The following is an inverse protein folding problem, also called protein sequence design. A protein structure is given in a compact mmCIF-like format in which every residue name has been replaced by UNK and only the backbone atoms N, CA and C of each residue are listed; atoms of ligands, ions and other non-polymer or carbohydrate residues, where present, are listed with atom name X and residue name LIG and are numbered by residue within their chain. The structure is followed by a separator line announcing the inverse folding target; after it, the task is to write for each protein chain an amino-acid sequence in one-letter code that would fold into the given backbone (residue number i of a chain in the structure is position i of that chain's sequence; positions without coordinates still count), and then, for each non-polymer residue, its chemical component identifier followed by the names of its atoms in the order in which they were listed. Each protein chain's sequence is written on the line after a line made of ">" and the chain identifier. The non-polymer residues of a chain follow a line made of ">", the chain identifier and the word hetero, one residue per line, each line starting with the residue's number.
data_IF_338252266987
#
_entry.id   IF_338252266987
#
_cell.length_a   1.000
_cell.length_b   1.000
_cell.length_c   1.000
_cell.angle_alpha   90.00
_cell.angle_beta   90.00
_cell.angle_gamma   90.00
#
_symmetry.space_group_name_H-M   'P 1'
#
loop_
_entity.id
_entity.type
_entity.pdbx_description
1 polymer ?
#
# COMPACT_ATOMS: atom_id res chain seq x y z
N UNK A 1 -19.19 -4.07 25.05
CA UNK A 1 -20.05 -2.91 25.49
C UNK A 1 -19.25 -2.07 26.94
N UNK A 2 -18.68 -3.19 27.38
CA UNK A 2 -18.33 -1.89 28.86
C UNK A 2 -16.68 -1.06 28.42
N UNK A 3 -15.86 -1.73 27.63
CA UNK A 3 -14.71 -1.17 27.35
C UNK A 3 -14.76 -0.35 26.35
N UNK A 4 -15.78 0.05 25.33
CA UNK A 4 -16.04 1.21 24.48
C UNK A 4 -17.16 2.19 25.06
N UNK A 5 -17.71 2.09 26.24
CA UNK A 5 -18.13 3.42 27.10
C UNK A 5 -17.53 3.72 27.84
N UNK A 6 -16.54 2.81 28.07
CA UNK A 6 -15.21 3.82 28.83
C UNK A 6 -14.34 4.31 28.30
N UNK A 7 -13.75 4.02 26.96
CA UNK A 7 -13.91 4.81 25.54
C UNK A 7 -14.16 5.80 25.60
N UNK A 8 -15.49 5.99 24.92
CA UNK A 8 -16.49 7.17 25.28
C UNK A 8 -16.29 8.14 26.21
N UNK A 9 -16.35 7.37 27.26
CA UNK A 9 -16.10 8.44 28.15
C UNK A 9 -14.79 9.34 28.96
N UNK A 10 -13.90 8.79 28.09
CA UNK A 10 -12.98 9.15 28.46
C UNK A 10 -12.06 10.30 27.21
N UNK A 11 -12.65 9.94 25.90
CA UNK A 11 -12.62 10.85 25.32
C UNK A 11 -13.69 10.44 23.75
N UNK A 12 -14.74 11.78 23.83
CA UNK A 12 -16.05 11.02 22.73
C UNK A 12 -15.33 11.20 21.87
N UNK A 13 -16.33 10.29 20.58
CA UNK A 13 -16.19 9.80 19.06
C UNK A 13 -14.74 9.09 18.87
N UNK A 14 -13.97 8.86 20.13
CA UNK A 14 -12.75 8.13 20.18
C UNK A 14 -12.66 6.56 20.14
N UNK A 15 -13.90 5.80 19.98
CA UNK A 15 -14.18 4.45 19.57
C UNK A 15 -14.54 4.87 17.86
N UNK A 16 -15.61 5.41 17.37
CA UNK A 16 -15.76 5.53 16.13
C UNK A 16 -14.18 5.70 15.21
N UNK A 17 -13.36 6.64 15.76
CA UNK A 17 -12.19 6.83 15.13
C UNK A 17 -11.73 6.03 14.93
N UNK A 18 -11.17 4.44 15.92
CA UNK A 18 -10.51 3.99 16.04
C UNK A 18 -11.16 2.50 15.13
N UNK A 19 -12.56 2.66 15.02
CA UNK A 19 -12.96 1.78 14.10
C UNK A 19 -13.01 1.87 12.62
N UNK A 20 -12.79 3.30 12.36
CA UNK A 20 -12.60 3.68 11.19
C UNK A 20 -10.79 3.29 10.48
N UNK A 21 -10.27 3.56 11.66
CA UNK A 21 -8.74 3.76 11.07
C UNK A 21 -8.39 1.74 11.48
N UNK A 22 -9.30 1.06 11.99
CA UNK A 22 -9.14 0.02 11.71
C UNK A 22 -9.72 -0.83 10.11
N UNK A 23 -10.95 -0.11 9.44
CA UNK A 23 -10.97 -0.05 8.68
C UNK A 23 -10.11 -0.25 7.27
N UNK A 24 -9.56 0.77 7.72
CA UNK A 24 -8.59 1.46 6.81
C UNK A 24 -7.46 0.40 6.36
N UNK A 25 -6.84 -0.07 8.13
CA UNK A 25 -5.63 -0.47 8.06
C UNK A 25 -6.37 -2.00 7.34
N UNK A 26 -7.25 -2.80 7.91
CA UNK A 26 -7.72 -3.81 7.02
C UNK A 26 -7.78 -3.99 5.53
N UNK A 27 -8.17 -2.71 4.87
CA UNK A 27 -8.28 -2.61 3.28
C UNK A 27 -7.08 -2.59 2.62
N UNK A 28 -6.16 -1.85 3.51
CA UNK A 28 -4.55 -1.80 2.78
C UNK A 28 -3.96 -3.09 2.61
N UNK A 29 -4.36 -3.89 4.17
CA UNK A 29 -3.49 -5.00 4.15
C UNK A 29 -3.95 -6.25 2.80
N UNK A 30 -5.56 -6.19 2.62
CA UNK A 30 -6.20 -6.53 1.55
C UNK A 30 -5.66 -6.58 0.18
N UNK A 31 -5.54 -5.19 0.22
CA UNK A 31 -4.83 -4.60 -1.08
C UNK A 31 -3.53 -5.24 -1.25
N UNK A 32 -2.62 -4.74 0.02
CA UNK A 32 -1.21 -5.30 -0.12
C UNK A 32 -1.12 -7.20 -0.62
N UNK A 33 -1.76 -8.15 -0.50
CA UNK A 33 -1.86 -9.16 -0.34
C UNK A 33 -2.26 -9.39 -2.03
N UNK A 34 -3.49 -8.86 -2.46
CA UNK A 34 -3.88 -9.06 -3.83
C UNK A 34 -2.76 -8.91 -4.65
N UNK A 35 -2.43 -7.30 -4.12
CA UNK A 35 -1.33 -6.60 -5.35
C UNK A 35 -0.01 -7.70 -5.37
N UNK A 36 0.20 -8.35 -4.32
CA UNK A 36 1.49 -9.06 -4.08
C UNK A 36 1.45 -10.70 -4.97
N UNK A 37 -0.09 -11.36 -4.24
CA UNK A 37 -0.08 -12.40 -5.36
C UNK A 37 0.01 -12.03 -6.80
N UNK A 38 -0.42 -11.22 -7.23
CA UNK A 38 -0.57 -11.00 -8.46
C UNK A 38 0.39 -10.39 -8.90
N UNK A 39 1.83 -10.17 -8.41
CA UNK A 39 2.87 -9.56 -8.91
C UNK A 39 3.91 -11.57 -8.79
N UNK A 40 3.43 -12.27 -8.03
CA UNK A 40 3.97 -13.55 -8.06
C UNK A 40 3.82 -13.98 -9.18
N UNK A 41 1.97 -14.11 -9.13
CA UNK A 41 1.61 -14.94 -10.86
C UNK A 41 1.80 -14.51 -12.14
N UNK A 42 2.52 -13.11 -12.19
CA UNK A 42 3.02 -12.99 -13.25
C UNK A 42 4.37 -12.74 -13.47
N UNK A 43 5.23 -12.89 -12.48
CA UNK A 43 6.36 -13.35 -12.33
C UNK A 43 7.43 -11.87 -12.34
N UNK A 44 6.93 -10.94 -11.42
CA UNK A 44 7.47 -10.05 -11.19
C UNK A 44 8.81 -9.61 -10.89
N UNK A 45 9.30 -9.29 -10.99
CA UNK A 45 10.99 -8.80 -10.42
C UNK A 45 10.98 -8.61 -8.85
N UNK A 46 11.87 -9.14 -8.00
CA UNK A 46 11.72 -9.55 -6.60
C UNK A 46 11.56 -8.13 -5.76
N UNK A 47 12.87 -7.26 -6.39
CA UNK A 47 12.44 -6.22 -5.86
C UNK A 47 11.11 -4.86 -5.55
N UNK A 48 10.60 -5.21 -7.15
CA UNK A 48 9.40 -4.92 -7.02
C UNK A 48 8.44 -5.18 -5.99
N UNK A 49 8.26 -7.12 -6.18
CA UNK A 49 7.38 -7.83 -4.97
C UNK A 49 7.61 -7.67 -3.14
N UNK A 50 9.33 -7.35 -3.32
CA UNK A 50 9.77 -6.45 -1.62
C UNK A 50 8.51 -5.27 -1.18
N UNK A 51 8.25 -4.89 -2.35
CA UNK A 51 7.49 -3.37 -1.95
C UNK A 51 6.10 -3.77 -1.89
N UNK A 52 6.06 -4.24 -2.81
CA UNK A 52 4.47 -4.71 -2.81
C UNK A 52 3.93 -5.70 -1.36
N UNK A 53 4.99 -5.80 -0.97
CA UNK A 53 5.14 -6.97 0.90
C UNK A 53 4.93 -6.21 1.69
N UNK A 54 5.38 -4.91 1.57
CA UNK A 54 5.30 -3.72 2.68
C UNK A 54 4.14 -2.97 3.07
N UNK A 55 3.03 -3.54 3.76
CA UNK A 55 1.87 -3.04 3.91
C UNK A 55 1.92 -1.22 4.14
N UNK A 56 3.01 -0.93 4.47
CA UNK A 56 3.18 0.70 4.74
C UNK A 56 3.37 1.59 3.40
N UNK A 57 4.09 0.67 2.69
CA UNK A 57 3.87 0.71 1.13
C UNK A 57 3.08 1.40 0.44
N UNK A 58 1.51 1.10 1.26
CA UNK A 58 0.25 1.00 0.20
C UNK A 58 -0.34 1.99 0.70
N UNK A 59 -1.22 2.67 -0.34
CA UNK A 59 -2.02 4.19 0.22
C UNK A 59 -2.94 3.33 0.83
N UNK A 60 -3.57 4.60 1.66
CA UNK A 60 -5.62 5.12 2.01
C UNK A 60 -6.24 4.95 0.96
N UNK A 61 -7.28 4.66 1.41
CA UNK A 61 -8.88 4.73 0.28
C UNK A 61 -9.67 5.98 1.68
N UNK A 62 -10.25 6.94 0.73
CA UNK A 62 -11.34 7.37 1.38
C UNK A 62 -12.37 7.45 0.12
N UNK A 63 -13.55 7.09 0.47
CA UNK A 63 -14.89 7.02 -0.21
C UNK A 63 -15.02 8.21 -0.41
N UNK A 64 -15.58 8.60 -1.87
CA UNK A 64 -15.72 10.11 -1.98
C UNK A 64 -17.44 9.87 -2.51
N UNK A 65 -18.55 10.60 -1.67
CA UNK A 65 -19.78 10.24 -1.77
C UNK A 65 -20.68 10.88 -3.13
N UNK A 66 -19.60 11.74 -3.83
CA UNK A 66 -20.01 13.25 -4.36
C UNK A 66 -19.69 12.70 -5.69
N UNK A 67 -18.49 11.59 -6.24
CA UNK A 67 -18.27 10.87 -7.30
C UNK A 67 -18.34 9.64 -7.45
N UNK A 68 -19.03 9.19 -6.04
CA UNK A 68 -19.08 7.67 -5.50
C UNK A 68 -17.84 6.48 -6.19
N UNK A 69 -16.99 6.99 -5.35
CA UNK A 69 -15.60 6.36 -5.87
C UNK A 69 -14.66 6.93 -4.97
N UNK A 70 -13.71 5.34 -4.95
CA UNK A 70 -12.64 5.89 -3.77
C UNK A 70 -11.68 6.15 -4.04
N UNK A 71 -11.10 7.30 -3.73
CA UNK A 71 -9.45 7.85 -3.88
C UNK A 71 -8.48 7.71 -2.96
N UNK A 72 -7.57 7.31 -3.88
CA UNK A 72 -5.86 6.99 -3.26
C UNK A 72 -5.91 8.27 -2.72
N UNK A 73 -5.59 8.15 -1.56
CA UNK A 73 -4.74 9.45 -0.58
C UNK A 73 -2.93 9.11 -0.79
N UNK A 74 -2.72 10.39 -1.17
CA UNK A 74 -1.34 10.51 -1.27
C UNK A 74 -0.33 10.32 -0.21
N UNK A 75 0.56 9.72 0.01
CA UNK A 75 1.36 9.46 1.59
C UNK A 75 2.82 10.48 1.53
N UNK A 76 3.01 11.83 1.79
CA UNK A 76 4.03 12.68 1.98
C UNK A 76 4.89 11.96 1.45
N UNK A 77 5.50 11.11 2.00
CA UNK A 77 6.99 10.47 2.02
C UNK A 77 7.09 10.14 1.04
N UNK A 78 6.18 9.55 -0.01
CA UNK A 78 6.39 8.86 -1.12
C UNK A 78 6.85 9.77 -3.05
N UNK A 79 7.52 9.15 -3.41
CA UNK A 79 8.00 9.22 -4.70
C UNK A 79 6.68 9.09 -5.75
N UNK A 80 6.43 9.77 -6.90
CA UNK A 80 6.22 10.14 -8.06
C UNK A 80 6.48 8.42 -8.45
N UNK A 81 7.76 7.73 -8.74
CA UNK A 81 8.12 6.38 -9.39
C UNK A 81 7.36 5.26 -8.88
N UNK A 82 7.25 5.53 -6.84
CA UNK A 82 5.99 4.20 -6.66
C UNK A 82 4.55 4.89 -6.83
N UNK A 83 4.31 5.88 -6.84
CA UNK A 83 2.91 5.91 -7.05
C UNK A 83 2.39 5.42 -8.33
N UNK A 84 3.56 5.70 -9.50
CA UNK A 84 3.46 4.92 -11.05
C UNK A 84 3.53 3.55 -10.87
N UNK A 85 4.58 2.95 -10.37
CA UNK A 85 4.62 1.51 -10.24
C UNK A 85 3.17 0.67 -9.72
N UNK A 86 2.71 1.29 -8.44
CA UNK A 86 1.84 1.24 -7.61
C UNK A 86 0.20 0.96 -8.56
N UNK A 87 0.32 2.29 -9.34
CA UNK A 87 -0.64 2.76 -10.15
C UNK A 87 -0.78 1.91 -11.45
N UNK A 88 -0.13 1.05 -12.15
CA UNK A 88 0.86 0.11 -13.06
C UNK A 88 0.45 -1.28 -12.94
N UNK A 89 0.61 -1.65 -11.43
CA UNK A 89 -0.07 -2.68 -10.78
C UNK A 89 -1.42 -2.89 -10.52
N UNK A 90 -2.09 -2.17 -10.10
CA UNK A 90 -3.69 -1.88 -10.54
C UNK A 90 -4.04 -1.68 -11.63
N UNK A 91 -3.82 -1.12 -12.78
CA UNK A 91 -4.48 -1.03 -14.25
C UNK A 91 -3.79 -2.85 -15.08
N UNK A 92 -2.49 -3.03 -14.99
CA UNK A 92 -2.33 -4.25 -15.19
C UNK A 92 -3.29 -5.67 -14.42
N UNK A 93 -3.88 -5.39 -13.09
CA UNK A 93 -4.63 -6.21 -12.28
C UNK A 93 -6.24 -6.30 -12.83
N UNK A 94 -6.84 -4.76 -13.47
CA UNK A 94 -7.95 -4.37 -13.85
C UNK A 94 -7.71 -4.56 -15.49
N UNK A 95 -7.07 -5.37 -16.33
CA UNK A 95 -6.69 -5.75 -17.28
C UNK A 95 -6.70 -6.94 -17.23
N UNK A 96 -6.48 -7.80 -16.24
CA UNK A 96 -6.67 -9.16 -16.17
C UNK A 96 -7.78 -9.54 -15.87
N UNK A 97 -7.92 -9.12 -14.94
CA UNK A 97 -9.99 -8.92 -14.30
C UNK A 97 -10.93 -9.50 -15.37
N UNK A 98 -10.83 -8.13 -16.57
CA UNK A 98 -11.60 -7.99 -17.87
C UNK A 98 -11.06 -9.22 -19.01
N UNK A 99 -10.17 -8.99 -19.02
CA UNK A 99 -9.70 -10.39 -19.99
C UNK A 99 -10.36 -11.88 -19.35
N UNK A 100 -10.55 -12.25 -18.26
CA UNK A 100 -11.25 -12.98 -17.85
C UNK A 100 -12.42 -13.31 -17.58
N UNK A 101 -13.37 -11.94 -17.86
CA UNK A 101 -14.38 -11.71 -18.15
C UNK A 101 -15.41 -11.85 -17.05
N UNK A 102 -14.35 -11.96 -15.97
CA UNK A 102 -14.68 -11.60 -14.24
C UNK A 102 -15.27 -10.45 -13.92
N UNK A 103 -16.57 -10.44 -13.38
CA UNK A 103 -16.77 -8.95 -12.61
C UNK A 103 -15.58 -8.59 -12.01
N UNK A 104 -15.57 -7.36 -11.74
CA UNK A 104 -14.29 -6.85 -10.76
C UNK A 104 -14.86 -6.68 -9.64
N UNK A 105 -14.13 -7.34 -8.61
CA UNK A 105 -14.42 -8.02 -7.21
C UNK A 105 -13.91 -6.32 -6.50
N UNK A 106 -12.80 -5.64 -6.90
CA UNK A 106 -12.47 -4.93 -6.30
C UNK A 106 -12.94 -3.48 -6.62
N UNK A 107 -12.93 -2.51 -5.89
CA UNK A 107 -13.35 -1.07 -5.85
C UNK A 107 -12.80 -0.57 -6.54
N UNK A 108 -13.23 0.41 -7.66
CA UNK A 108 -12.78 1.37 -8.64
C UNK A 108 -11.90 2.64 -7.77
N UNK A 109 -10.37 2.54 -7.81
CA UNK A 109 -9.32 3.69 -7.35
C UNK A 109 -9.02 4.50 -8.04
N UNK A 110 -9.36 5.65 -7.86
CA UNK A 110 -9.22 7.00 -8.23
C UNK A 110 -8.07 7.41 -7.92
N UNK A 111 -6.77 8.50 -8.67
CA UNK A 111 -6.33 9.49 -8.32
C UNK A 111 -6.76 10.81 -8.41
N UNK A 112 -7.25 11.23 -7.25
CA UNK A 112 -7.96 12.60 -7.08
C UNK A 112 -7.07 13.57 -7.60
N UNK A 113 -8.06 14.82 -8.81
CA UNK A 113 -7.04 15.78 -9.15
C UNK A 113 -6.13 16.71 -8.36
N UNK A 114 -6.64 16.77 -6.99
CA UNK A 114 -6.33 17.44 -5.93
C UNK A 114 -5.72 16.39 -5.01
N UNK A 115 -4.38 15.72 -4.54
CA UNK A 115 -3.87 14.95 -4.20
C UNK A 115 -4.27 14.90 -2.02
N UNK A 116 -5.12 14.09 -2.14
CA UNK A 116 -5.81 14.20 -0.65
C UNK A 116 -4.47 13.72 0.12
N UNK A 117 -4.15 14.17 1.78
CA UNK A 117 -3.12 13.40 2.35
C UNK A 117 -3.38 12.05 2.88
N UNK A 118 -2.84 10.99 3.25
CA UNK A 118 -2.90 9.91 3.99
C UNK A 118 -3.50 9.87 5.65
N UNK A 119 -4.48 9.18 6.01
CA UNK A 119 -4.72 9.44 7.37
C UNK A 119 -3.03 9.01 8.18
N UNK A 120 -2.52 8.21 7.47
CA UNK A 120 -1.44 6.89 7.97
C UNK A 120 -0.27 7.99 8.35
N UNK A 121 0.15 8.38 9.18
CA UNK A 121 1.73 8.88 9.14
C UNK A 121 3.01 8.06 9.23
N UNK A 122 2.44 6.98 9.56
CA UNK A 122 3.65 5.99 9.52
C UNK A 122 4.40 5.94 8.24
N UNK A 123 5.94 5.93 8.25
CA UNK A 123 6.55 6.05 7.52
C UNK A 123 7.51 5.00 7.14
N UNK A 124 7.38 4.22 5.93
CA UNK A 124 7.91 2.82 5.92
C UNK A 124 9.31 2.92 6.05
N UNK A 125 10.24 1.72 6.69
CA UNK A 125 11.52 1.72 7.17
C UNK A 125 12.25 0.55 6.10
N UNK A 126 12.64 0.81 6.00
CA UNK A 126 13.79 0.00 5.01
C UNK A 126 13.75 0.07 3.89
N UNK A 127 12.88 0.87 3.37
CA UNK A 127 12.56 0.72 2.01
C UNK A 127 13.86 1.74 0.98
N UNK A 128 14.04 0.76 -0.67
CA UNK A 128 14.74 1.82 -1.12
C UNK A 128 15.14 3.52 -1.18
N UNK A 129 16.28 4.26 -1.08
CA UNK A 129 15.94 5.48 -1.29
C UNK A 129 15.05 5.93 -2.06
N UNK A 130 14.95 5.90 -3.34
CA UNK A 130 14.06 6.15 -4.59
C UNK A 130 12.40 5.87 -4.30
N UNK A 131 12.56 4.88 -3.22
CA UNK A 131 10.70 5.51 -3.13
C UNK A 131 10.01 6.59 -2.31
N UNK A 132 11.31 6.85 -1.68
CA UNK A 132 11.02 8.18 -0.92
C UNK A 132 11.34 9.71 -1.97
N UNK A 133 10.50 10.84 -1.92
CA UNK A 133 10.35 11.79 -2.28
C UNK A 133 11.36 12.84 -1.79
N UNK A 134 12.40 13.05 -3.04
CA UNK A 134 13.76 13.83 -2.49
C UNK A 134 12.99 14.49 -1.88
N UNK A 135 12.59 15.90 -1.62
CA UNK A 135 12.29 17.44 -1.17
C UNK A 135 12.03 16.76 0.59
N UNK A 136 10.99 15.55 0.30
CA UNK A 136 10.58 15.37 1.94
C UNK A 136 11.89 14.37 2.50
N UNK A 137 12.52 13.53 2.11
CA UNK A 137 13.21 12.70 2.99
C UNK A 137 14.60 13.82 2.88
N UNK A 138 15.28 15.18 1.84
CA UNK A 138 16.36 15.88 2.29
C UNK A 138 16.31 16.42 3.46
N UNK A 139 15.02 16.82 3.98
CA UNK A 139 14.52 17.82 4.92
C UNK A 139 14.35 17.17 6.32
N UNK A 140 14.43 15.76 6.43
CA UNK A 140 14.69 14.54 7.06
C UNK A 140 16.19 15.27 8.20
N UNK A 141 15.85 15.19 9.76
CA UNK A 141 17.21 14.71 10.44
C UNK A 141 18.19 13.83 10.24
N UNK A 142 19.40 13.98 9.88
CA UNK A 142 20.36 12.62 9.78
C UNK A 142 19.99 11.31 10.47
N UNK A 143 20.12 11.19 11.75
CA UNK A 143 19.39 10.16 12.42
C UNK A 143 18.60 9.45 12.16
N UNK A 144 17.13 10.40 11.44
CA UNK A 144 16.25 9.69 10.98
C UNK A 144 16.35 8.97 9.06
N UNK A 145 17.04 9.89 8.31
CA UNK A 145 17.54 9.46 6.75
C UNK A 145 17.83 7.94 7.35
N UNK A 146 18.99 7.71 8.39
CA UNK A 146 19.84 6.77 8.48
C UNK A 146 18.58 5.20 8.73
N UNK A 147 18.05 5.65 9.26
CA UNK A 147 16.88 4.96 10.03
C UNK A 147 15.02 4.32 8.99
N UNK A 148 14.88 5.49 8.33
CA UNK A 148 14.34 5.20 7.41
C UNK A 148 14.88 4.26 6.13
N UNK A 149 15.66 5.09 5.03
CA UNK A 149 15.74 4.72 3.74
C UNK A 149 17.36 3.90 4.19
N UNK A 150 17.06 3.09 3.13
CA UNK A 150 17.87 1.96 2.95
C UNK A 150 18.67 2.49 1.24
N UNK A 151 19.77 3.77 2.03
CA UNK A 151 20.68 4.24 0.76
C UNK A 151 21.09 3.47 -0.22
N UNK A 152 20.82 2.00 -0.06
CA UNK A 152 22.50 1.48 -0.81
C UNK A 152 21.67 0.56 -2.17
N UNK A 153 20.47 0.66 -1.82
CA UNK A 153 19.55 -0.11 -2.67
C UNK A 153 18.77 1.03 -3.77
N UNK A 154 18.46 0.00 -5.43
CA UNK A 154 17.70 1.70 -5.90
C UNK A 154 16.76 0.50 -6.61
N UNK A 155 15.43 0.24 -6.85
CA UNK A 155 14.63 -1.01 -6.88
C UNK A 155 13.43 -0.01 -8.76
N UNK A 156 12.96 1.12 -8.34
CA UNK A 156 12.83 1.90 -9.09
C UNK A 156 13.41 2.45 -10.53
N UNK A 157 13.06 2.37 -12.08
CA UNK A 157 13.56 2.71 -13.21
C UNK A 157 13.93 4.14 -13.20
N UNK A 158 14.36 4.86 -13.62
CA UNK A 158 14.80 6.01 -13.76
C UNK A 158 13.16 6.95 -14.44
N UNK A 159 12.95 6.06 -15.54
CA UNK A 159 11.51 6.22 -15.76
C UNK A 159 10.89 5.26 -15.38
N UNK A 160 9.77 5.52 -14.42
CA UNK A 160 8.88 4.59 -13.84
C UNK A 160 7.78 4.35 -15.01
N UNK A 161 7.08 4.91 -15.75
CA UNK A 161 6.36 4.85 -17.08
C UNK A 161 6.62 3.74 -17.53
N UNK A 162 7.66 3.38 -17.81
CA UNK A 162 8.15 2.05 -18.56
C UNK A 162 8.50 0.54 -17.87
N UNK A 163 8.14 0.47 -16.41
CA UNK A 163 7.68 -0.14 -15.42
C UNK A 163 6.88 -1.42 -15.87
N UNK A 164 6.88 -2.28 -15.50
CA UNK A 164 5.76 -3.68 -16.47
C UNK A 164 4.47 -3.00 -16.83
N UNK A 165 4.91 -2.74 -18.27
CA UNK A 165 4.46 -2.73 -19.74
C UNK A 165 4.44 -4.15 -20.02
N UNK A 166 3.63 -4.95 -20.74
CA UNK A 166 3.22 -5.91 -21.42
C UNK A 166 4.29 -6.91 -21.75
N UNK A 167 5.92 -5.91 -22.40
CA UNK A 167 7.01 -6.68 -21.90
C UNK A 167 7.95 -5.71 -21.07
N UNK A 168 8.23 -6.70 -20.05
CA UNK A 168 9.40 -6.23 -19.49
C UNK A 168 10.40 -5.42 -20.29
N UNK A 169 10.79 -4.18 -18.95
CA UNK A 169 12.23 -3.53 -19.59
C UNK A 169 13.78 -4.72 -19.19
N UNK A 170 14.34 -3.77 -20.38
CA UNK A 170 15.47 -4.94 -20.59
C UNK A 170 16.12 -4.87 -18.94
N UNK A 171 16.32 -3.88 -18.44
CA UNK A 171 16.79 -3.23 -16.90
C UNK A 171 15.88 -3.89 -15.79
N UNK A 172 14.52 -4.40 -16.48
CA UNK A 172 14.09 -4.95 -15.18
C UNK A 172 14.49 -6.31 -14.41
N UNK A 173 14.87 -7.04 -15.82
CA UNK A 173 16.05 -8.28 -15.89
C UNK A 173 17.17 -8.40 -15.37
N UNK A 174 17.49 -7.90 -14.62
CA UNK A 174 18.65 -7.42 -14.24
C UNK A 174 18.58 -7.82 -12.31
N UNK A 175 19.70 -8.42 -12.01
CA UNK A 175 20.03 -8.37 -10.56
C UNK A 175 20.24 -7.03 -9.93
N UNK A 176 19.16 -7.32 -8.87
CA UNK A 176 19.39 -6.51 -8.11
C UNK A 176 20.47 -5.66 -7.77
N UNK A 177 21.54 -6.41 -7.32
CA UNK A 177 22.80 -5.97 -7.44
C UNK A 177 23.23 -4.89 -9.18
N UNK A 178 23.43 -5.49 -10.23
CA UNK A 178 23.89 -5.05 -11.18
C UNK A 178 22.78 -3.72 -11.33
N UNK A 179 21.48 -3.44 -11.35
CA UNK A 179 20.32 -2.92 -11.53
C UNK A 179 20.51 -1.96 -10.85
N UNK A 180 20.99 -1.97 -9.80
CA UNK A 180 21.61 -0.77 -8.29
C UNK A 180 22.89 -0.27 -8.79
N UNK A 181 23.80 -1.05 -9.06
CA UNK A 181 25.06 -0.33 -9.83
C UNK A 181 24.85 0.15 -10.96
N UNK A 182 24.06 0.34 -12.00
CA UNK A 182 23.98 0.91 -13.36
C UNK A 182 23.32 2.32 -13.01
N UNK A 183 21.76 2.25 -12.37
CA UNK A 183 20.91 3.45 -11.86
C UNK A 183 21.61 4.44 -11.03
N UNK A 184 22.90 3.86 -10.22
CA UNK A 184 22.78 4.29 -8.37
C UNK A 184 23.29 5.98 -8.69
N UNK A 185 24.17 6.16 -9.71
CA UNK A 185 24.16 8.07 -10.29
C UNK A 185 23.42 8.84 -10.80
N UNK A 186 22.59 8.43 -11.56
CA UNK A 186 21.58 9.08 -11.51
C UNK A 186 20.65 9.18 -10.31
N UNK A 187 20.23 7.88 -10.14
CA UNK A 187 18.98 8.13 -9.04
C UNK A 187 19.06 8.64 -7.63
N UNK A 188 20.07 8.79 -7.49
CA UNK A 188 20.73 9.61 -6.14
C UNK A 188 21.04 11.05 -6.27
N UNK A 189 21.24 11.56 -6.97
CA UNK A 189 21.66 12.57 -7.55
C UNK A 189 20.85 13.64 -6.78
N UNK A 190 19.18 13.93 -6.75
CA UNK A 190 18.70 14.42 -5.85
C UNK A 190 18.37 14.61 -4.54
N UNK A 191 18.84 13.56 -3.64
CA UNK A 191 19.33 13.18 -2.42
C UNK A 191 20.16 13.45 -1.83
N UNK A 192 20.29 14.64 -0.66
CA UNK A 192 21.17 14.63 0.21
C UNK A 192 21.39 13.75 1.23
N UNK A 193 22.64 12.57 0.40
CA UNK A 193 23.20 11.83 1.52
C UNK A 193 24.28 11.62 2.30
N UNK A 194 24.92 13.68 2.36
CA UNK A 194 26.17 13.44 2.73
C UNK A 194 26.35 12.58 4.55
N UNK A 195 25.29 12.06 5.23
CA UNK A 195 25.14 11.46 6.63
C UNK A 195 25.77 9.81 6.28
N UNK A 196 26.03 9.19 5.24
CA UNK A 196 26.46 8.04 4.51
C UNK A 196 28.13 8.45 4.36
N UNK A 197 28.67 9.46 4.08
CA UNK A 197 29.65 9.94 3.46
C UNK A 197 30.91 9.87 4.30
N UNK A 198 30.62 9.62 5.56
CA UNK A 198 31.47 9.35 7.13
C UNK A 198 32.41 8.27 7.54
N UNK A 199 32.31 7.10 6.59
CA UNK A 199 33.26 6.02 6.51
C UNK A 199 32.91 4.92 5.41
N UNK A 200 33.57 5.39 4.33
CA UNK A 200 33.38 4.46 3.10
C UNK A 200 34.98 4.50 2.47
N UNK A 201 35.82 4.19 2.86
CA UNK A 201 37.18 2.99 2.15
C UNK A 201 36.74 1.61 2.33
N UNK A 202 35.59 1.17 2.48
CA UNK A 202 34.97 -0.21 2.59
C UNK A 202 33.44 -0.68 1.74
N UNK A 203 33.43 0.33 0.29
CA UNK A 203 32.66 0.21 -0.35
C UNK A 203 32.18 -1.46 -1.40
N UNK A 204 33.23 -2.43 -0.66
CA UNK A 204 33.65 -3.55 -1.55
C UNK A 204 32.97 -4.55 -0.68
N UNK A 205 32.57 -4.28 0.48
CA UNK A 205 32.53 -5.68 1.39
C UNK A 205 30.95 -5.91 1.61
N UNK A 206 29.94 -5.04 1.45
CA UNK A 206 28.68 -4.59 2.06
C UNK A 206 27.89 -5.67 1.00
N UNK A 207 27.89 -6.00 -0.30
CA UNK A 207 27.23 -6.40 -1.31
C UNK A 207 27.08 -7.64 -0.86
N UNK A 208 27.65 -8.40 0.08
CA UNK A 208 27.52 -9.73 0.29
C UNK A 208 26.60 -10.58 1.13
N UNK A 209 25.68 -9.37 1.79
CA UNK A 209 24.36 -9.53 2.52
C UNK A 209 23.34 -10.14 2.04
N UNK A 210 23.11 -10.02 0.57
CA UNK A 210 21.98 -10.79 0.19
C UNK A 210 22.11 -12.34 -0.15
N UNK A 211 22.24 -13.19 0.73
CA UNK A 211 22.06 -14.25 0.41
C UNK A 211 20.72 -14.87 0.25
N UNK A 212 20.69 -15.16 -1.16
CA UNK A 212 19.89 -15.33 -2.66
C UNK A 212 19.86 -17.47 -1.74
N UNK A 213 19.19 -17.45 -0.56
CA UNK A 213 18.67 -18.64 -0.21
C UNK A 213 17.39 -18.19 0.35
N UNK A 214 16.98 -18.86 -0.65
CA UNK A 214 15.28 -19.13 -0.25
C UNK A 214 14.23 -20.27 -1.72
N UNK A 215 15.61 -21.20 -2.03
CA UNK A 215 14.82 -22.30 -2.18
C UNK A 215 14.35 -22.40 -1.22
N UNK A 216 12.68 -23.32 -1.79
CA UNK A 216 11.42 -23.35 -0.75
C UNK A 216 10.52 -22.68 -0.22
N UNK A 217 9.90 -21.92 -0.62
CA UNK A 217 8.58 -21.46 0.00
C UNK A 217 7.48 -22.08 -0.27
N UNK A 218 7.27 -23.14 -0.36
CA UNK A 218 6.40 -24.50 0.01
C UNK A 218 6.10 -24.40 1.37
N UNK A 219 5.93 -23.77 2.27
CA UNK A 219 5.86 -24.23 3.63
C UNK A 219 4.90 -23.26 4.64
N UNK A 220 3.91 -24.17 4.84
CA UNK A 220 2.78 -23.59 5.64
C UNK A 220 2.96 -22.37 5.91
N UNK A 221 1.57 -21.02 5.48
CA UNK A 221 1.39 -19.78 6.09
C UNK A 221 0.92 -20.10 7.49
N UNK A 222 1.47 -20.21 8.48
CA UNK A 222 1.30 -20.15 10.11
C UNK A 222 1.20 -18.42 10.21
N UNK A 223 0.20 -17.99 10.57
CA UNK A 223 -0.35 -16.26 10.96
C UNK A 223 0.40 -15.77 12.28
N UNK A 224 1.67 -15.64 11.63
CA UNK A 224 2.89 -15.25 12.74
C UNK A 224 2.46 -13.35 12.70
N UNK A 225 1.08 -13.29 13.67
CA UNK A 225 0.67 -12.47 14.28
C UNK A 225 1.97 -10.87 14.96
N UNK A 226 2.50 -10.48 13.53
CA UNK A 226 3.42 -9.04 14.23
C UNK A 226 2.64 -8.11 14.07
N UNK A 227 1.55 -7.80 14.67
CA UNK A 227 0.91 -6.26 15.70
C UNK A 227 2.05 -5.45 16.31
N UNK A 228 2.72 -4.82 15.96
CA UNK A 228 3.60 -3.95 16.47
C UNK A 228 2.82 -3.07 17.83
N UNK A 229 2.90 -3.35 19.27
CA UNK A 229 2.06 -2.91 19.97
C UNK A 229 2.68 -1.78 20.18
N UNK A 230 1.57 -1.12 19.69
CA UNK A 230 1.21 0.39 20.50
C UNK A 230 0.80 0.47 21.69
N UNK A 231 2.06 -0.05 22.82
CA UNK A 231 1.75 0.28 23.94
C UNK A 231 0.24 1.51 24.84
N UNK A 232 -0.91 0.88 25.32
CA UNK A 232 -1.86 1.33 26.22
C UNK A 232 -2.54 -0.25 26.16
N UNK A 233 -1.88 -1.16 27.42
CA UNK A 233 -2.32 -1.56 28.44
C UNK A 233 -3.65 -2.32 28.02
N UNK A 234 -3.36 -4.14 27.72
CA UNK A 234 -4.19 -4.97 28.46
C UNK A 234 -5.04 -5.38 27.27
N UNK A 235 -5.49 -6.92 27.20
CA UNK A 235 -5.73 -7.92 25.98
C UNK A 235 -6.73 -8.45 26.04
N UNK A 236 -7.24 -8.75 24.55
CA UNK A 236 -8.51 -9.76 24.10
C UNK A 236 -9.10 -8.96 23.65
N UNK A 237 -9.77 -9.98 22.25
CA UNK A 237 -10.58 -10.15 21.38
C UNK A 237 -9.94 -9.32 20.28
N UNK A 238 -8.66 -10.00 19.17
CA UNK A 238 -8.93 -10.13 17.70
C UNK A 238 -8.95 -11.13 17.19
N UNK A 239 -8.97 -12.45 17.52
CA UNK A 239 -9.30 -13.56 16.79
C UNK A 239 -10.25 -14.39 16.44
N UNK A 240 -11.31 -13.56 16.41
CA UNK A 240 -12.60 -13.88 15.75
C UNK A 240 -13.46 -13.73 14.95
N UNK A 241 -12.50 -12.48 13.99
CA UNK A 241 -13.58 -11.71 12.75
C UNK A 241 -13.35 -11.81 11.60
N UNK A 242 -12.40 -12.94 11.35
CA UNK A 242 -11.89 -13.34 10.02
C UNK A 242 -12.88 -13.86 8.97
N UNK A 243 -13.80 -14.47 9.43
CA UNK A 243 -15.31 -15.34 9.06
C UNK A 243 -16.73 -14.34 8.70
N UNK A 244 -16.69 -13.07 8.67
CA UNK A 244 -18.00 -12.36 8.77
C UNK A 244 -17.72 -11.41 7.36
N UNK A 245 -18.34 -12.21 5.74
CA UNK A 245 -18.85 -11.58 4.85
C UNK A 245 -19.92 -10.79 4.97
N UNK A 246 -19.49 -9.87 5.02
CA UNK A 246 -20.64 -8.86 4.86
C UNK A 246 -21.36 -9.03 3.38
N UNK A 247 -22.31 -9.86 3.42
CA UNK A 247 -23.22 -9.67 2.38
C UNK A 247 -23.92 -8.29 2.90
N UNK A 248 -23.60 -7.37 1.90
CA UNK A 248 -24.64 -6.13 1.64
C UNK A 248 -25.80 -6.50 0.31
N UNK A 249 -26.91 -6.90 1.56
CA UNK A 249 -28.37 -7.07 0.70
C UNK A 249 -29.16 -5.66 0.19
N UNK A 250 -29.26 -6.33 -1.43
CA UNK A 250 -29.52 -5.33 -2.40
C UNK A 250 -31.02 -5.10 -2.22
N UNK A 251 -31.09 -3.54 -1.96
CA UNK A 251 -32.58 -2.96 -1.42
C UNK A 251 -33.30 -2.93 -2.93
N UNK A 252 -34.23 -4.11 -2.98
CA UNK A 252 -34.91 -3.75 -4.14
C UNK A 252 -36.45 -2.35 -4.23
N UNK A 253 -36.14 -2.06 -4.97
CA UNK A 253 -36.86 -1.21 -5.63
C UNK A 253 -38.40 -1.64 -5.82
N UNK A 254 -39.35 -1.28 -4.73
CA UNK A 254 -40.61 -2.02 -4.80
C UNK A 254 -41.66 -0.56 -5.03
N UNK A 255 -41.87 -0.29 -6.28
CA UNK A 255 -42.97 0.11 -7.03
C UNK A 255 -44.32 0.07 -7.26
N UNK A 256 -44.86 0.18 -6.21
CA UNK A 256 -46.01 -0.46 -6.24
C UNK A 256 -47.31 0.76 -6.79
N UNK A 257 -47.48 0.86 -7.97
CA UNK A 257 -48.34 2.16 -8.48
C UNK A 257 -50.12 1.43 -7.86
N UNK A 258 -50.50 2.41 -6.97
CA UNK A 258 -51.59 2.23 -6.81
C UNK A 258 -52.77 3.57 -7.19
N UNK A 259 -53.49 2.79 -8.63
CA UNK A 259 -54.15 3.78 -9.00
C UNK A 259 -55.72 3.07 -8.39
N UNK A 260 -56.24 3.85 -7.27
CA UNK A 260 -57.77 3.78 -7.43
C UNK A 260 -58.41 4.88 -7.15
N UNK A 261 -59.08 4.82 -8.25
CA UNK A 261 -60.57 6.16 -8.80
C UNK A 261 -61.32 6.27 -7.24
N UNK A 262 -61.21 7.58 -6.56
CA UNK A 262 -62.46 7.56 -6.01
C UNK A 262 -63.62 8.63 -6.75
N UNK A 263 -64.69 8.00 -7.25
CA UNK A 263 -65.94 8.42 -7.07
C UNK A 263 -66.62 8.72 -6.00
N UNK A 264 -67.41 9.68 -5.72
CA UNK A 264 -68.08 9.93 -4.68
C UNK A 264 -68.60 11.36 -5.10
N UNK A 265 -70.02 11.62 -5.73
CA UNK A 265 -70.83 12.05 -5.68
C UNK A 265 -71.17 13.32 -4.35
N UNK A 266 -71.06 14.37 -4.02
CA UNK A 266 -72.32 15.47 -4.26
C UNK A 266 -72.25 16.84 -4.50
#
# INVERSE_FOLDING_TARGET
>A
MAQQYKKEAKEPGKHAKNEDQKAVLRYRLRLKDLQYKFGVAQGFPQRYLKILANPDSHSDEEFDPISNKYFIKKLECRSDKENTLIQRVDEEMSKAENADGKKAQRRDRHIPPKGKASISKTVPKGLPINFYDPEWFNNLPAGQKRTIANCHVIKFLPDASKSLLGTHHSEERLSNKRFTKLNWEEAIKPYNISHEISNNDDLDDSLNKESDDLENLEEEIEEEDHIHEMNNNEPGEFNHLLDRDIKMEDAGDQNENQNHFNVLNF
#
